data_IF_725365913952
#
_entry.id   IF_725365913952
#
_cell.length_a   1.000
_cell.length_b   1.000
_cell.length_c   1.000
_cell.angle_alpha   90.00
_cell.angle_beta   90.00
_cell.angle_gamma   90.00
#
_symmetry.space_group_name_H-M   'P 1'
#
loop_
_entity.id
_entity.type
_entity.pdbx_description
1 polymer ?
#
# COMPACT_ATOMS: atom_id res chain seq x y z
N UNK A 1 24.60 4.10 -7.84
CA UNK A 1 24.78 3.65 -7.05
C UNK A 1 23.90 3.50 -6.93
N UNK A 2 23.76 3.21 -7.40
CA UNK A 2 23.55 2.95 -6.84
C UNK A 2 22.76 3.15 -6.45
N UNK A 3 22.88 3.21 -6.45
CA UNK A 3 22.28 2.75 -5.93
C UNK A 3 21.89 2.26 -5.19
N UNK A 4 21.46 2.30 -5.34
CA UNK A 4 21.03 2.39 -4.59
C UNK A 4 19.93 2.12 -4.86
N UNK A 5 20.30 1.91 -4.74
CA UNK A 5 19.32 1.34 -4.93
C UNK A 5 18.84 0.94 -4.84
N UNK A 6 18.45 0.44 -4.56
CA UNK A 6 18.06 -0.08 -4.53
C UNK A 6 16.76 -1.32 -4.32
N UNK A 7 17.36 -1.30 -4.11
CA UNK A 7 16.73 -2.50 -3.94
C UNK A 7 15.39 -2.40 -4.07
N UNK A 8 15.56 -1.55 -3.37
CA UNK A 8 14.02 -1.30 -3.19
C UNK A 8 13.66 -0.31 -4.67
N UNK A 9 14.58 -0.32 -5.30
CA UNK A 9 14.23 -0.07 -6.88
C UNK A 9 13.06 -0.49 -7.83
N UNK A 10 11.70 0.03 -7.11
CA UNK A 10 10.80 -0.25 -7.91
C UNK A 10 10.52 0.57 -8.55
N UNK A 11 11.15 0.90 -10.00
CA UNK A 11 10.92 1.78 -10.80
C UNK A 11 9.44 2.34 -10.88
N UNK A 12 8.55 1.24 -10.77
CA UNK A 12 7.18 1.93 -10.73
C UNK A 12 6.61 2.85 -9.69
N UNK A 13 7.40 2.51 -8.65
CA UNK A 13 6.83 3.03 -7.56
C UNK A 13 7.49 4.62 -7.25
N UNK A 14 8.76 4.73 -8.10
CA UNK A 14 9.33 5.95 -7.86
C UNK A 14 8.12 7.56 -7.79
N UNK A 15 8.28 8.24 -6.90
CA UNK A 15 7.65 9.24 -7.33
C UNK A 15 6.10 8.63 -6.88
N UNK A 16 5.62 7.74 -6.29
CA UNK A 16 4.44 7.11 -5.86
C UNK A 16 4.33 6.76 -5.16
N UNK A 17 3.40 8.17 -3.53
CA UNK A 17 3.23 8.05 -2.31
C UNK A 17 2.49 6.80 -1.81
N UNK A 18 2.50 6.62 -0.78
CA UNK A 18 1.89 5.59 0.18
C UNK A 18 0.54 6.05 -0.02
N UNK A 19 0.20 7.44 0.09
CA UNK A 19 -0.99 7.65 -0.02
C UNK A 19 -1.60 7.62 -1.34
N UNK A 20 -1.20 7.95 -2.57
CA UNK A 20 -1.75 7.39 -3.72
C UNK A 20 -1.73 6.13 -3.86
N UNK A 21 -1.01 5.07 -3.53
CA UNK A 21 -0.83 3.92 -3.63
C UNK A 21 -2.36 3.33 -3.00
N UNK A 22 -2.80 3.50 -1.72
CA UNK A 22 -3.69 3.52 -0.91
C UNK A 22 -4.72 3.90 -1.56
N UNK A 23 -5.26 4.87 -1.81
CA UNK A 23 -6.21 5.87 -2.65
C UNK A 23 -6.15 4.93 -4.15
N UNK A 24 -5.53 4.65 -4.56
CA UNK A 24 -5.79 3.89 -6.26
C UNK A 24 -5.88 2.60 -5.64
N UNK A 25 -5.92 1.62 -4.84
CA UNK A 25 -6.33 0.51 -4.34
C UNK A 25 -7.80 0.63 -3.62
N UNK A 26 -7.87 1.42 -3.34
CA UNK A 26 -9.63 1.89 -2.32
C UNK A 26 -10.68 2.14 -3.82
N UNK A 27 -9.86 2.82 -4.80
CA UNK A 27 -10.83 3.33 -5.77
C UNK A 27 -11.36 1.85 -6.83
N UNK A 28 -9.94 1.19 -6.99
CA UNK A 28 -10.20 0.17 -8.04
C UNK A 28 -10.67 -1.00 -7.40
N UNK A 29 -10.00 -1.50 -6.50
CA UNK A 29 -10.68 -2.75 -5.51
C UNK A 29 -11.70 -2.55 -4.46
N UNK A 30 -11.77 -1.69 -4.02
CA UNK A 30 -12.82 -1.27 -2.95
C UNK A 30 -11.74 -1.95 -1.38
N UNK A 31 -12.27 -1.42 -0.43
CA UNK A 31 -11.36 -1.94 1.06
C UNK A 31 -11.91 -3.15 1.09
N UNK A 32 -13.23 -4.33 1.13
CA UNK A 32 -13.66 -5.06 1.28
C UNK A 32 -12.38 -6.01 0.62
N UNK A 33 -11.86 -5.95 -0.44
CA UNK A 33 -11.61 -6.40 -1.18
C UNK A 33 -9.31 -6.26 -0.85
N UNK A 34 -9.18 -4.99 -0.58
CA UNK A 34 -8.16 -4.81 0.11
C UNK A 34 -7.73 -5.72 1.47
N UNK A 35 -8.99 -5.80 2.36
CA UNK A 35 -8.97 -6.48 3.50
C UNK A 35 -8.54 -7.81 3.30
N UNK A 36 -9.34 -8.31 2.17
CA UNK A 36 -9.53 -10.29 2.42
C UNK A 36 -7.63 -10.10 1.65
N UNK A 37 -6.88 -9.43 0.75
CA UNK A 37 -5.74 -9.41 0.63
C UNK A 37 -4.62 -9.01 1.80
N UNK A 38 -4.74 -8.46 2.43
CA UNK A 38 -4.01 -7.93 3.51
C UNK A 38 -4.87 -7.47 4.58
N UNK A 39 -4.90 -8.68 5.46
CA UNK A 39 -6.59 -8.57 6.43
C UNK A 39 -5.92 -7.43 7.74
N UNK A 40 -6.18 -6.21 8.27
CA UNK A 40 -5.39 -5.65 8.76
C UNK A 40 -6.99 -4.44 9.14
N UNK A 41 -7.11 -4.05 10.29
CA UNK A 41 -7.84 -3.59 10.53
C UNK A 41 -8.67 -2.16 10.06
N UNK A 42 -7.59 -1.77 9.40
CA UNK A 42 -7.82 -0.27 8.78
C UNK A 42 -8.15 -0.83 7.72
N UNK A 43 -8.38 -1.53 6.99
CA UNK A 43 -9.27 -2.03 5.96
C UNK A 43 -10.43 -2.63 5.99
N UNK A 44 -10.60 -3.22 7.33
CA UNK A 44 -11.53 -4.26 7.45
C UNK A 44 -12.96 -4.10 8.64
N UNK A 45 -12.35 -2.64 9.15
CA UNK A 45 -12.81 -1.97 9.76
C UNK A 45 -13.11 -0.38 10.12
N UNK A 46 -13.91 0.29 9.76
CA UNK A 46 -14.21 1.71 9.62
C UNK A 46 -13.19 2.46 8.55
N UNK A 47 -13.21 1.54 7.30
CA UNK A 47 -11.49 1.62 6.53
C UNK A 47 -11.60 3.28 6.67
N UNK A 48 -10.56 4.58 6.15
CA UNK A 48 -10.45 5.46 5.51
C UNK A 48 -9.05 5.00 5.08
N UNK A 49 -8.78 6.52 4.07
CA UNK A 49 -7.55 6.59 3.92
C UNK A 49 -6.64 6.86 5.11
N UNK A 50 -6.87 7.99 6.01
CA UNK A 50 -5.49 8.70 7.29
C UNK A 50 -5.48 7.11 8.36
N UNK A 51 -6.30 6.68 8.02
CA UNK A 51 -6.15 5.47 9.30
C UNK A 51 -5.02 4.64 8.52
N UNK A 52 -5.57 3.93 7.45
CA UNK A 52 -4.59 3.11 6.85
C UNK A 52 -3.25 3.75 6.69
N UNK A 53 -2.69 4.40 6.38
CA UNK A 53 -1.52 5.76 6.20
C UNK A 53 -1.13 5.49 7.65
N UNK A 54 -1.63 5.76 8.77
CA UNK A 54 -1.13 6.04 10.07
C UNK A 54 -0.64 4.44 10.32
N UNK A 55 -1.14 3.20 9.90
CA UNK A 55 -1.37 2.29 10.29
C UNK A 55 0.45 1.74 9.74
N UNK A 56 -0.13 1.77 8.59
CA UNK A 56 1.08 1.09 7.56
C UNK A 56 2.46 2.02 7.72
N UNK A 57 2.29 3.52 7.81
CA UNK A 57 3.98 3.84 8.44
C UNK A 57 4.59 3.46 9.12
N UNK A 58 3.81 2.71 10.55
CA UNK A 58 4.16 2.13 11.43
C UNK A 58 4.76 0.47 11.41
N UNK A 59 3.90 0.17 10.11
CA UNK A 59 3.74 -1.66 10.09
C UNK A 59 4.32 -1.50 8.87
N UNK A 60 5.94 -2.17 8.79
CA UNK A 60 6.51 -2.03 7.54
C UNK A 60 6.32 -3.01 6.30
N UNK A 61 5.55 -4.38 7.64
CA UNK A 61 5.72 -5.43 6.44
C UNK A 61 3.61 -5.28 5.93
N UNK A 62 3.32 -5.00 7.04
CA UNK A 62 1.71 -4.56 5.83
C UNK A 62 2.19 -3.31 4.93
N UNK A 63 2.72 -2.35 4.91
CA UNK A 63 3.62 -1.89 4.01
C UNK A 63 3.74 -2.71 2.62
N UNK A 64 4.38 -3.23 2.94
CA UNK A 64 5.00 -4.26 1.98
C UNK A 64 4.11 -4.97 1.11
N UNK A 65 3.17 -5.28 1.99
CA UNK A 65 1.76 -6.02 1.48
C UNK A 65 0.90 -5.09 0.50
N UNK A 66 0.95 -4.30 1.09
CA UNK A 66 -0.14 -2.65 0.09
C UNK A 66 1.00 -2.58 -1.53
N UNK A 67 1.98 -2.35 -0.84
CA UNK A 67 2.90 -1.99 -2.36
C UNK A 67 2.85 -2.91 -3.18
N UNK A 68 3.31 -4.75 -2.71
CA UNK A 68 2.56 -5.64 -3.59
C UNK A 68 1.43 -5.78 -3.95
N UNK A 69 0.94 -5.64 -3.33
CA UNK A 69 -0.95 -5.68 -3.89
C UNK A 69 -0.67 -4.47 -5.38
N UNK A 70 -0.59 -3.38 -4.70
CA UNK A 70 -0.38 -2.22 -5.75
C UNK A 70 0.34 -3.07 -7.51
N UNK A 71 1.48 -3.56 -6.79
CA UNK A 71 2.06 -3.66 -8.32
C UNK A 71 1.41 -4.63 -9.14
N UNK A 72 0.40 -5.40 -8.28
CA UNK A 72 -0.10 -6.97 -9.20
C UNK A 72 -0.92 -6.42 -9.94
N UNK A 73 -1.70 -5.21 -9.33
CA UNK A 73 -2.84 -4.44 -9.66
C UNK A 73 -2.41 -3.99 -11.11
N UNK A 74 -1.22 -2.95 -11.50
CA UNK A 74 -0.74 -2.57 -12.76
C UNK A 74 -0.73 -3.73 -13.93
#
# INVERSE_FOLDING_TARGET
MDSNQEPTSRPVLEGITLEVIVTQLSERMGWEAMGVAVPINCFTRDPSIKSSLKFLRRTPWARAKVEELYLRML
#
